data_IF_669731218853
#
_entry.id   IF_669731218853
#
_cell.length_a   1.000
_cell.length_b   1.000
_cell.length_c   1.000
_cell.angle_alpha   90.00
_cell.angle_beta   90.00
_cell.angle_gamma   90.00
#
_symmetry.space_group_name_H-M   'P 1'
#
loop_
_entity.id
_entity.type
_entity.pdbx_description
1 polymer ?
#
# COMPACT_ATOMS: atom_id res chain seq x y z
N UNK A 1 -9.68 -8.12 -1.19
CA UNK A 1 -10.50 -7.62 -1.76
C UNK A 1 -10.96 -6.12 -2.00
N UNK A 2 -11.53 -5.85 -3.02
CA UNK A 2 -11.59 -4.55 -3.61
C UNK A 2 -13.38 -4.54 -3.36
N UNK A 3 -13.48 -3.85 -2.55
CA UNK A 3 -15.21 -3.52 -2.48
C UNK A 3 -15.77 -3.29 -3.56
N UNK A 4 -17.08 -4.78 -4.01
CA UNK A 4 -18.02 -4.48 -5.15
C UNK A 4 -17.10 -4.74 -6.15
N UNK A 5 -16.07 -5.02 -5.95
CA UNK A 5 -14.93 -5.00 -7.62
C UNK A 5 -14.45 -4.37 -8.46
N UNK A 6 -14.67 -2.77 -7.81
CA UNK A 6 -14.39 -1.92 -8.28
C UNK A 6 -13.05 -1.28 -6.97
N UNK A 7 -11.84 -0.23 -7.78
CA UNK A 7 -11.67 0.77 -6.99
C UNK A 7 -10.99 1.72 -7.68
N UNK A 8 -10.89 3.26 -6.65
CA UNK A 8 -10.52 4.31 -7.46
C UNK A 8 -9.01 4.29 -7.39
N UNK A 9 -8.16 3.96 -8.60
CA UNK A 9 -6.73 3.86 -8.95
C UNK A 9 -6.42 5.36 -9.36
N UNK A 10 -4.66 4.67 -10.09
CA UNK A 10 -4.40 6.21 -11.17
C UNK A 10 -3.53 4.85 -12.01
N UNK A 11 -3.76 5.64 -13.47
CA UNK A 11 -3.09 4.63 -14.06
C UNK A 11 -1.86 4.93 -15.05
N UNK A 12 -0.97 4.87 -15.51
CA UNK A 12 -0.10 5.16 -16.07
C UNK A 12 0.60 4.86 -17.31
N UNK A 13 1.38 5.73 -18.37
CA UNK A 13 1.48 5.10 -19.82
C UNK A 13 2.00 3.43 -19.64
N UNK A 14 3.00 3.33 -18.98
CA UNK A 14 3.87 2.25 -18.56
C UNK A 14 2.82 0.97 -17.97
N UNK A 15 1.54 1.37 -18.22
CA UNK A 15 0.97 -0.07 -17.75
C UNK A 15 0.38 0.20 -15.81
N UNK A 16 1.64 0.77 -14.95
CA UNK A 16 1.17 0.82 -13.83
C UNK A 16 -0.09 1.03 -13.51
N UNK A 17 -0.86 0.58 -12.78
CA UNK A 17 -2.28 0.56 -11.97
C UNK A 17 -2.04 0.57 -10.30
N UNK A 18 -2.08 1.82 -9.46
CA UNK A 18 -1.56 1.67 -8.38
C UNK A 18 -2.47 2.40 -7.50
N UNK A 19 -2.48 2.20 -6.11
CA UNK A 19 -3.56 3.20 -5.32
C UNK A 19 -3.18 4.48 -5.10
N UNK A 20 -3.92 5.54 -5.24
CA UNK A 20 -3.86 7.41 -5.09
C UNK A 20 -2.58 7.01 -3.84
N UNK A 21 -2.69 6.86 -3.10
CA UNK A 21 -1.95 6.84 -1.66
C UNK A 21 -0.94 5.92 -1.24
N UNK A 22 -0.27 5.02 -2.51
CA UNK A 22 0.59 4.03 -2.11
C UNK A 22 1.64 5.05 -3.09
N UNK A 23 3.05 5.45 -1.97
CA UNK A 23 4.18 6.20 -2.64
C UNK A 23 4.86 5.68 -3.88
N UNK A 24 5.49 6.13 -4.47
CA UNK A 24 5.88 5.59 -5.75
C UNK A 24 7.25 7.01 -5.68
N UNK A 25 8.33 6.03 -6.09
CA UNK A 25 9.95 7.43 -6.00
C UNK A 25 10.02 7.60 -7.66
N UNK A 26 9.77 9.02 -8.40
CA UNK A 26 10.16 9.45 -9.37
C UNK A 26 11.56 10.52 -9.27
N UNK A 27 12.15 10.45 -10.01
CA UNK A 27 13.54 11.12 -9.94
C UNK A 27 14.20 11.71 -8.57
N UNK A 28 14.36 10.40 -7.84
CA UNK A 28 14.64 10.33 -6.45
C UNK A 28 13.29 10.89 -5.30
N UNK A 29 12.55 11.22 -5.68
CA UNK A 29 11.64 11.74 -4.60
C UNK A 29 10.09 10.85 -4.89
N UNK A 30 9.79 10.68 -3.14
CA UNK A 30 8.20 9.79 -2.93
C UNK A 30 7.52 11.00 -3.29
N UNK A 31 6.45 10.32 -4.03
CA UNK A 31 5.23 10.54 -4.84
C UNK A 31 4.06 10.05 -4.01
N UNK A 32 2.89 10.72 -4.44
CA UNK A 32 1.66 9.83 -4.58
C UNK A 32 0.94 9.90 -5.67
N UNK A 33 0.46 9.00 -6.31
CA UNK A 33 0.25 9.09 -7.78
C UNK A 33 -1.07 10.04 -7.64
N UNK A 34 -1.79 10.59 -6.83
CA UNK A 34 -3.19 10.69 -7.12
C UNK A 34 -2.62 12.53 -7.30
N UNK A 35 -1.04 12.75 -6.97
CA UNK A 35 -0.16 14.35 -7.59
C UNK A 35 -0.15 14.64 -8.76
N UNK A 36 -0.14 13.38 -9.25
CA UNK A 36 0.83 13.25 -10.41
C UNK A 36 -0.17 12.95 -11.39
N UNK A 37 -1.35 12.06 -11.47
CA UNK A 37 -2.01 12.01 -12.80
C UNK A 37 -3.68 11.71 -11.95
N UNK A 38 -4.79 11.73 -12.87
CA UNK A 38 -6.33 11.75 -12.64
C UNK A 38 -6.22 10.45 -11.80
N UNK A 39 -7.46 10.22 -10.64
CA UNK A 39 -7.90 9.00 -10.25
C UNK A 39 -8.92 8.35 -11.02
N UNK A 40 -9.19 7.42 -11.11
CA UNK A 40 -10.12 6.69 -12.32
C UNK A 40 -11.01 5.26 -11.53
N UNK A 41 -12.27 5.84 -11.31
CA UNK A 41 -12.80 4.22 -10.84
C UNK A 41 -12.88 2.79 -12.21
N UNK A 42 -12.22 2.11 -11.43
CA UNK A 42 -11.78 0.98 -12.57
C UNK A 42 -12.48 -0.35 -12.23
N UNK A 43 -12.68 -1.56 -13.04
CA UNK A 43 -12.79 -2.88 -12.43
C UNK A 43 -11.48 -3.55 -11.73
N UNK A 44 -11.68 -3.96 -10.70
CA UNK A 44 -10.24 -4.32 -9.57
C UNK A 44 -11.53 -5.30 -8.80
N UNK A 45 -10.69 -6.73 -8.85
CA UNK A 45 -10.84 -7.13 -7.91
C UNK A 45 -10.11 -7.71 -6.86
N UNK A 46 -9.13 -7.65 -6.91
CA UNK A 46 -8.22 -7.47 -5.84
C UNK A 46 -6.76 -6.57 -6.27
N UNK A 47 -6.19 -6.25 -5.06
CA UNK A 47 -5.01 -5.30 -4.95
C UNK A 47 -4.01 -6.13 -4.03
N UNK A 48 -2.32 -6.14 -4.44
CA UNK A 48 -1.38 -6.48 -3.84
C UNK A 48 -0.64 -5.65 -2.89
N UNK A 49 0.22 -5.90 -1.90
CA UNK A 49 1.06 -5.37 -1.01
C UNK A 49 2.04 -6.17 -0.57
N UNK A 50 3.31 -5.73 -0.36
CA UNK A 50 4.46 -6.79 -0.01
C UNK A 50 4.72 -6.73 1.74
N UNK A 51 5.27 -7.71 1.94
CA UNK A 51 6.21 -7.17 3.10
C UNK A 51 7.44 -8.25 2.71
N UNK A 52 9.25 -7.44 2.75
CA UNK A 52 10.00 -7.63 2.49
C UNK A 52 10.75 -7.36 3.23
N UNK A 53 12.37 -8.48 3.89
CA UNK A 53 13.20 -8.85 4.80
C UNK A 53 14.23 -7.93 4.64
N UNK A 54 14.26 -7.52 3.12
CA UNK A 54 15.29 -6.62 2.85
C UNK A 54 14.44 -5.50 1.77
N UNK A 55 15.88 -4.25 1.78
CA UNK A 55 15.21 -3.23 0.63
C UNK A 55 14.12 -2.18 0.45
N UNK A 56 12.27 -2.87 1.34
CA UNK A 56 11.13 -2.36 1.40
C UNK A 56 10.85 -1.76 -0.14
N UNK A 57 11.68 -1.87 -1.18
CA UNK A 57 10.91 -1.31 -2.54
C UNK A 57 11.02 -2.74 -3.34
N UNK A 58 9.79 -2.44 -3.96
CA UNK A 58 9.48 -3.41 -5.41
C UNK A 58 9.31 -2.51 -6.51
N UNK A 59 9.96 -3.08 -7.68
CA UNK A 59 10.00 -2.35 -9.09
C UNK A 59 8.91 -3.20 -10.11
N UNK A 60 7.70 -2.30 -10.43
CA UNK A 60 6.40 -2.44 -10.71
C UNK A 60 6.36 -1.95 -11.90
N UNK A 61 6.64 -2.17 -13.59
CA UNK A 61 6.32 -1.87 -14.71
C UNK A 61 7.29 -0.52 -14.40
N UNK A 62 8.43 -0.47 -13.83
CA UNK A 62 9.45 0.34 -14.13
C UNK A 62 9.52 1.36 -12.76
N UNK A 63 7.98 1.50 -12.00
CA UNK A 63 8.16 2.36 -10.85
C UNK A 63 8.86 1.78 -9.48
N UNK A 64 9.71 2.15 -8.50
CA UNK A 64 10.25 2.24 -7.39
C UNK A 64 8.99 2.84 -6.99
N UNK A 65 8.02 1.42 -5.81
CA UNK A 65 6.84 1.07 -4.98
C UNK A 65 7.50 0.93 -3.76
N UNK A 66 7.16 1.66 -2.74
CA UNK A 66 6.96 1.14 -1.49
C UNK A 66 6.43 -0.22 -0.88
N UNK A 67 7.29 -1.45 0.15
CA UNK A 67 6.58 -2.41 0.84
C UNK A 67 5.73 -1.74 2.24
N UNK A 68 5.04 -2.55 2.66
CA UNK A 68 4.72 -2.82 4.12
C UNK A 68 5.97 -2.74 4.64
N UNK A 69 5.87 -2.10 6.50
CA UNK A 69 7.01 -2.21 7.09
C UNK A 69 8.36 -1.71 7.18
N UNK A 70 8.41 -0.78 5.80
CA UNK A 70 9.55 -0.28 5.05
C UNK A 70 10.46 0.62 6.07
N UNK A 71 10.01 1.44 7.59
CA UNK A 71 10.99 1.85 8.25
C UNK A 71 10.97 3.34 7.76
N UNK A 72 11.01 3.45 6.73
CA UNK A 72 11.45 5.24 6.13
C UNK A 72 11.02 6.50 6.65
N UNK A 73 11.77 7.33 6.49
CA UNK A 73 11.47 8.63 6.99
C UNK A 73 11.15 9.68 5.84
N UNK A 74 10.27 10.69 5.95
CA UNK A 74 10.63 11.99 5.15
C UNK A 74 9.03 12.01 4.56
N UNK A 75 8.62 12.79 3.69
CA UNK A 75 7.70 13.45 3.29
C UNK A 75 7.07 12.76 2.46
N UNK A 76 5.64 12.42 2.08
CA UNK A 76 4.80 11.53 1.31
C UNK A 76 5.59 9.84 2.62
N UNK A 77 6.28 9.74 2.21
CA UNK A 77 6.80 8.36 2.59
C UNK A 77 6.49 7.83 4.24
N UNK A 78 6.59 8.65 4.76
CA UNK A 78 6.33 8.49 6.33
C UNK A 78 4.95 7.94 7.03
N UNK A 79 4.74 6.67 7.76
CA UNK A 79 3.34 6.31 7.70
C UNK A 79 3.40 5.77 9.32
N UNK A 80 2.71 6.37 10.20
CA UNK A 80 3.03 6.29 11.58
C UNK A 80 2.28 4.38 12.40
N UNK A 81 2.21 3.60 10.79
CA UNK A 81 1.33 2.59 11.19
C UNK A 81 2.30 1.48 9.89
N UNK A 82 1.66 1.51 8.43
CA UNK A 82 2.22 1.02 7.37
C UNK A 82 3.51 0.76 6.98
N UNK A 83 4.49 2.30 7.82
CA UNK A 83 6.24 2.27 7.85
C UNK A 83 7.11 1.92 8.83
N UNK A 84 5.87 0.86 9.24
CA UNK A 84 6.12 0.76 11.05
C UNK A 84 6.44 -1.05 11.13
N UNK A 85 7.02 -1.46 12.20
CA UNK A 85 6.98 -3.03 12.41
C UNK A 85 5.28 -3.31 13.13
N UNK A 86 4.83 -2.50 12.95
CA UNK A 86 3.44 -2.79 13.82
C UNK A 86 2.38 -3.56 13.09
N UNK A 87 2.50 -2.88 11.12
CA UNK A 87 2.06 -3.57 10.36
C UNK A 87 2.37 -5.11 9.65
N UNK A 88 3.63 -5.38 10.26
CA UNK A 88 4.32 -6.19 10.11
C UNK A 88 3.95 -7.53 11.35
N UNK A 89 3.75 -6.81 12.34
CA UNK A 89 3.60 -7.70 13.53
C UNK A 89 1.64 -8.07 13.49
N UNK A 90 0.45 -7.03 12.89
CA UNK A 90 -0.39 -7.67 12.72
C UNK A 90 -0.94 -8.90 11.42
N UNK A 91 0.07 -9.04 10.69
CA UNK A 91 0.05 -9.22 9.66
C UNK A 91 0.75 -11.18 10.03
N UNK A 92 1.89 -11.02 10.78
CA UNK A 92 2.21 -12.37 11.53
C UNK A 92 1.29 -12.93 12.31
N UNK A 93 0.53 -12.37 13.17
CA UNK A 93 -1.00 -13.08 13.71
C UNK A 93 -1.92 -13.49 13.30
N UNK A 94 -2.13 -12.60 11.78
CA UNK A 94 -3.28 -13.10 11.00
C UNK A 94 -2.59 -14.54 10.02
N UNK A 95 -1.11 -14.67 9.74
CA UNK A 95 -0.70 -15.96 9.34
C UNK A 95 -0.70 -16.70 10.03
N UNK A 96 -1.25 -17.35 10.71
CA UNK A 96 -1.41 -18.60 11.50
C UNK A 96 -0.76 -19.85 10.87
N UNK A 97 -0.58 -20.24 9.98
CA UNK A 97 -0.17 -21.32 8.76
C UNK A 97 1.20 -20.74 8.29
N UNK A 98 1.91 -19.74 8.64
CA UNK A 98 2.95 -19.41 8.07
C UNK A 98 3.48 -19.35 6.42
N UNK A 99 2.47 -19.04 5.62
CA UNK A 99 1.78 -19.24 4.31
C UNK A 99 2.56 -18.13 3.63
N UNK A 100 2.57 -16.72 4.63
CA UNK A 100 3.37 -15.79 3.60
C UNK A 100 2.02 -14.95 2.69
N UNK A 101 0.88 -15.84 2.48
CA UNK A 101 -0.21 -15.06 1.77
C UNK A 101 -1.24 -14.45 2.70
N UNK A 102 -1.66 -13.51 3.24
CA UNK A 102 -2.46 -13.12 4.04
C UNK A 102 -3.77 -12.10 3.10
N UNK A 103 -5.08 -13.08 3.18
CA UNK A 103 -6.07 -11.96 2.58
C UNK A 103 -6.74 -11.15 3.50
N UNK A 104 -6.84 -10.06 3.07
CA UNK A 104 -7.39 -8.68 4.21
C UNK A 104 -8.33 -8.57 3.35
N UNK A 105 -9.63 -8.37 3.99
CA UNK A 105 -11.25 -8.06 3.15
C UNK A 105 -11.52 -6.49 3.47
N UNK A 106 -12.13 -5.58 2.48
CA UNK A 106 -12.69 -4.32 2.51
C UNK A 106 -12.49 -3.53 3.93
N UNK A 107 -12.94 -4.35 5.18
CA UNK A 107 -13.20 -3.82 6.15
C UNK A 107 -11.98 -3.85 7.28
N UNK A 108 -10.91 -4.84 7.32
CA UNK A 108 -9.88 -5.26 7.98
C UNK A 108 -9.06 -3.98 7.95
N UNK A 109 -9.09 -2.79 7.88
CA UNK A 109 -8.56 -1.51 8.15
C UNK A 109 -9.02 -0.67 9.45
N UNK A 110 -8.35 -0.67 10.27
CA UNK A 110 -8.43 0.44 11.46
C UNK A 110 -8.16 1.75 11.29
N UNK A 111 -8.48 2.58 11.52
CA UNK A 111 -8.65 4.04 11.15
C UNK A 111 -8.47 4.90 12.11
N UNK A 112 -7.91 6.06 12.26
CA UNK A 112 -7.90 6.58 13.30
C UNK A 112 -9.08 7.76 13.32
N UNK A 113 -10.05 7.91 14.10
CA UNK A 113 -11.29 9.04 13.93
C UNK A 113 -10.69 10.69 13.95
N UNK A 114 -9.58 11.04 14.27
CA UNK A 114 -9.53 12.29 14.47
C UNK A 114 -8.34 12.50 13.10
N UNK A 115 -7.78 11.76 12.38
CA UNK A 115 -6.53 11.82 11.13
C UNK A 115 -7.17 11.17 9.60
N UNK A 116 -7.85 9.95 10.36
CA UNK A 116 -8.15 8.90 9.02
C UNK A 116 -7.37 8.51 8.76
N UNK A 117 -5.74 8.41 9.20
CA UNK A 117 -5.30 7.39 8.91
C UNK A 117 -4.88 6.06 9.55
N UNK A 118 -4.34 5.01 8.80
CA UNK A 118 -4.87 3.73 9.35
C UNK A 118 -3.90 3.63 10.29
N UNK A 119 -3.99 3.02 11.61
CA UNK A 119 -3.58 2.45 12.28
C UNK A 119 -3.54 0.75 12.67
N UNK A 120 -4.20 0.15 12.78
CA UNK A 120 -3.90 -1.56 12.38
C UNK A 120 -4.55 -2.43 11.39
N UNK A 121 -4.64 -3.31 11.33
CA UNK A 121 -5.23 -4.08 10.50
C UNK A 121 -5.75 -5.91 11.05
N UNK A 122 -6.40 -5.86 11.09
CA UNK A 122 -7.73 -7.34 11.89
C UNK A 122 -8.71 -7.53 11.15
#
# INVERSE_FOLDING_TARGET
>A
MCAKGKASMVTFDNGLIITPWHPIRIDGKWKFPHDIRHEQEIECQEMYNFVLDQCHISIINGFECVTLGHHFKGEVIEHPYFGTAKVVDDLRAMDTLNTGFIELLPKSTVRDTKTRLVTGIR
#
